data_IF_811586110094
#
_entry.id   IF_811586110094
#
_cell.length_a   1.000
_cell.length_b   1.000
_cell.length_c   1.000
_cell.angle_alpha   90.00
_cell.angle_beta   90.00
_cell.angle_gamma   90.00
#
_symmetry.space_group_name_H-M   'P 1'
#
loop_
_entity.id
_entity.type
_entity.pdbx_description
1 polymer ?
#
# COMPACT_ATOMS: atom_id res chain seq x y z
N UNK A 1 12.19 28.59 -14.77
CA UNK A 1 12.76 27.97 -16.27
C UNK A 1 13.43 26.87 -14.99
N UNK A 2 13.16 26.02 -14.50
CA UNK A 2 13.69 25.12 -13.65
C UNK A 2 12.70 23.65 -13.61
N UNK A 3 12.90 22.44 -14.94
CA UNK A 3 12.06 21.77 -15.03
C UNK A 3 12.89 20.37 -14.00
N UNK A 4 11.39 19.43 -13.73
CA UNK A 4 12.33 18.62 -12.78
C UNK A 4 13.35 17.66 -13.85
N UNK A 5 14.66 17.43 -13.07
CA UNK A 5 15.54 16.68 -14.30
C UNK A 5 15.13 14.92 -13.78
N UNK A 6 14.28 14.46 -14.20
CA UNK A 6 13.45 13.02 -14.49
C UNK A 6 14.56 12.15 -14.67
N UNK A 7 15.08 11.38 -13.90
CA UNK A 7 15.77 10.14 -14.21
C UNK A 7 15.64 9.13 -15.18
N UNK A 8 15.82 9.48 -16.31
CA UNK A 8 15.67 8.65 -17.83
C UNK A 8 16.24 7.60 -17.96
N UNK A 9 16.77 6.42 -17.03
CA UNK A 9 17.41 5.42 -17.24
C UNK A 9 16.99 4.23 -17.86
N UNK A 10 15.26 4.29 -18.11
CA UNK A 10 14.57 2.88 -19.06
C UNK A 10 13.90 3.58 -19.85
N UNK A 11 13.66 4.56 -20.39
CA UNK A 11 12.43 4.74 -21.09
C UNK A 11 13.09 5.62 -23.22
N UNK A 12 12.71 4.43 -23.89
CA UNK A 12 12.59 4.24 -25.01
C UNK A 12 12.27 5.81 -25.58
N UNK A 13 13.07 6.50 -26.42
CA UNK A 13 13.05 7.68 -27.27
C UNK A 13 11.75 7.79 -28.36
N UNK A 14 10.60 7.02 -28.10
CA UNK A 14 9.44 7.26 -29.16
C UNK A 14 8.56 8.57 -29.07
N UNK A 15 8.10 8.68 -30.00
CA UNK A 15 6.73 10.06 -29.89
C UNK A 15 5.85 10.03 -29.07
N UNK A 16 5.35 8.36 -28.88
CA UNK A 16 4.37 8.00 -27.84
C UNK A 16 4.19 7.94 -26.37
N UNK A 17 5.91 8.45 -26.01
CA UNK A 17 6.31 8.25 -24.60
C UNK A 17 6.77 9.12 -23.97
N UNK A 18 6.61 10.13 -24.23
CA UNK A 18 6.75 12.26 -24.21
C UNK A 18 6.60 12.53 -22.90
N UNK A 19 5.58 11.72 -21.93
CA UNK A 19 4.88 11.55 -20.82
C UNK A 19 4.75 10.28 -20.07
N UNK A 20 5.87 9.72 -20.31
CA UNK A 20 5.97 8.85 -19.27
C UNK A 20 6.37 8.70 -17.86
N UNK A 21 6.03 8.96 -16.95
CA UNK A 21 6.51 9.43 -15.39
C UNK A 21 5.62 7.78 -14.49
N UNK A 22 6.62 7.62 -13.67
CA UNK A 22 6.55 6.63 -12.74
C UNK A 22 5.55 6.83 -11.43
N UNK A 23 4.30 6.11 -11.77
CA UNK A 23 3.25 6.94 -11.07
C UNK A 23 3.36 6.83 -9.65
N UNK A 24 4.12 6.11 -8.68
CA UNK A 24 4.87 6.34 -7.67
C UNK A 24 5.27 7.85 -7.38
N UNK A 25 6.62 7.64 -8.37
CA UNK A 25 7.46 9.22 -8.38
C UNK A 25 6.42 10.34 -8.38
N UNK A 26 5.65 10.76 -9.28
CA UNK A 26 4.94 11.57 -9.33
C UNK A 26 3.64 12.20 -8.70
N UNK A 27 2.94 10.58 -7.96
CA UNK A 27 2.25 10.62 -6.81
C UNK A 27 2.93 11.52 -5.31
N UNK A 28 4.42 10.71 -5.45
CA UNK A 28 5.15 11.59 -4.26
C UNK A 28 5.69 12.70 -4.45
N UNK A 29 6.22 13.49 -5.83
CA UNK A 29 5.84 15.02 -5.79
C UNK A 29 4.67 15.28 -5.47
N UNK A 30 3.67 14.91 -5.99
CA UNK A 30 2.62 15.85 -5.50
C UNK A 30 2.30 15.67 -4.25
N UNK A 31 2.41 14.98 -3.54
CA UNK A 31 2.47 15.00 -2.08
C UNK A 31 3.16 15.09 -1.32
N UNK A 32 4.74 15.45 -1.79
CA UNK A 32 5.56 16.82 -1.42
C UNK A 32 4.95 18.28 -1.70
N UNK A 33 4.73 18.32 -2.55
CA UNK A 33 3.60 20.00 -2.63
C UNK A 33 2.72 20.06 -1.85
N UNK A 34 1.90 19.50 -2.04
CA UNK A 34 0.61 19.50 -1.00
C UNK A 34 0.67 19.58 0.53
N UNK A 35 2.23 18.89 0.95
CA UNK A 35 2.36 18.30 2.40
C UNK A 35 1.47 16.92 3.54
N UNK A 36 0.99 15.90 2.34
CA UNK A 36 -0.01 15.14 2.58
C UNK A 36 1.15 14.02 2.53
N UNK A 37 2.35 14.27 2.08
CA UNK A 37 3.30 13.36 2.16
C UNK A 37 3.16 11.81 3.62
N UNK A 38 3.09 10.77 3.34
CA UNK A 38 3.33 10.46 4.79
C UNK A 38 4.80 10.11 5.23
N UNK A 39 5.79 10.30 6.10
CA UNK A 39 6.94 9.98 6.18
C UNK A 39 7.14 8.46 7.03
N UNK A 40 7.58 7.74 5.86
CA UNK A 40 7.28 6.17 6.54
C UNK A 40 8.08 5.96 7.84
N UNK A 41 8.85 6.67 7.83
CA UNK A 41 9.97 6.80 8.82
C UNK A 41 9.43 6.90 10.70
N UNK A 42 8.46 7.85 10.68
CA UNK A 42 7.49 8.38 11.55
C UNK A 42 6.35 7.80 11.72
N UNK A 43 5.48 7.22 10.37
CA UNK A 43 4.61 6.08 10.26
C UNK A 43 5.04 4.61 11.20
N UNK A 44 6.12 4.42 11.28
CA UNK A 44 7.00 3.10 11.51
C UNK A 44 6.72 3.69 13.09
N UNK A 45 7.34 4.74 13.66
CA UNK A 45 7.33 4.88 15.16
C UNK A 45 5.99 5.13 15.50
N UNK A 46 4.89 5.24 15.02
CA UNK A 46 3.44 5.53 15.72
C UNK A 46 2.46 4.36 15.58
N UNK A 47 2.68 3.73 14.21
CA UNK A 47 2.16 2.58 13.96
C UNK A 47 2.68 1.51 12.93
N UNK A 48 3.74 0.67 14.05
CA UNK A 48 4.37 -0.56 13.26
C UNK A 48 3.46 -1.01 12.13
N UNK A 49 2.58 -1.66 12.54
CA UNK A 49 1.74 -2.38 11.76
C UNK A 49 1.32 -1.90 10.37
N UNK A 50 0.81 -0.69 10.73
CA UNK A 50 0.42 -0.21 9.43
C UNK A 50 1.87 0.66 8.44
N UNK A 51 2.92 0.20 8.94
CA UNK A 51 3.93 0.86 8.50
C UNK A 51 4.93 -0.41 7.67
N UNK A 52 4.44 -1.50 8.16
CA UNK A 52 4.99 -3.03 7.53
C UNK A 52 4.26 -3.43 6.52
N UNK A 53 2.73 -3.03 6.18
CA UNK A 53 2.03 -2.94 5.15
C UNK A 53 2.09 -2.41 3.82
N UNK A 54 2.16 -0.84 4.94
CA UNK A 54 2.70 -0.19 3.76
C UNK A 54 3.78 -0.09 3.31
N UNK A 55 5.11 -0.72 3.38
CA UNK A 55 6.62 -0.76 2.95
C UNK A 55 6.56 -2.37 2.34
N UNK A 56 5.93 -3.55 3.00
CA UNK A 56 5.93 -4.49 2.24
C UNK A 56 4.98 -4.97 1.17
N UNK A 57 3.73 -3.94 1.44
CA UNK A 57 2.75 -4.14 0.69
C UNK A 57 2.61 -3.59 -0.74
N UNK A 58 1.37 -3.16 -1.28
CA UNK A 58 0.98 -2.70 -2.27
C UNK A 58 0.93 -1.22 -2.36
N UNK A 59 1.64 -0.28 -2.78
CA UNK A 59 1.50 1.20 -2.74
C UNK A 59 0.00 1.64 -2.93
N UNK A 60 -1.32 1.93 -2.50
CA UNK A 60 -2.40 2.24 -2.38
C UNK A 60 -2.72 3.59 -2.68
N UNK A 61 -3.68 4.31 -3.09
CA UNK A 61 -4.15 5.50 -2.71
C UNK A 61 -4.56 5.99 -1.63
N UNK A 62 -4.82 4.90 -1.02
CA UNK A 62 -5.38 5.48 0.85
C UNK A 62 -4.44 6.12 1.82
N UNK A 63 -3.05 5.77 1.34
CA UNK A 63 -1.83 6.05 2.10
C UNK A 63 -1.57 7.31 1.86
N UNK A 64 -2.24 8.55 0.98
CA UNK A 64 -1.49 9.43 0.99
C UNK A 64 -2.74 10.66 1.54
N UNK A 65 -4.18 10.19 1.98
CA UNK A 65 -5.00 10.34 2.82
C UNK A 65 -4.72 10.29 4.59
N UNK A 66 -3.89 9.68 4.75
CA UNK A 66 -3.09 9.33 6.26
C UNK A 66 -3.36 10.41 6.74
N UNK A 67 -2.51 11.57 6.52
CA UNK A 67 -2.23 13.18 7.08
C UNK A 67 -2.12 13.82 6.01
N UNK A 68 -2.48 15.71 6.26
CA UNK A 68 -2.54 16.38 5.53
C UNK A 68 -4.07 17.28 5.77
N UNK A 69 -4.31 18.27 5.02
CA UNK A 69 -5.97 18.58 4.80
C UNK A 69 -6.49 17.46 3.68
N UNK A 70 -7.58 16.88 4.09
CA UNK A 70 -8.25 15.73 3.80
C UNK A 70 -8.13 14.62 4.28
N UNK A 71 -7.61 15.01 5.78
CA UNK A 71 -7.17 13.38 6.34
C UNK A 71 -8.39 12.19 6.52
N UNK A 72 -8.47 11.15 5.80
CA UNK A 72 -9.66 10.28 5.72
C UNK A 72 -10.13 9.18 7.33
N UNK A 73 -10.64 9.71 8.25
CA UNK A 73 -10.19 8.69 9.07
C UNK A 73 -10.50 6.94 9.58
N UNK A 74 -10.98 6.71 8.43
CA UNK A 74 -10.90 5.53 7.66
C UNK A 74 -9.79 4.39 6.88
N UNK A 75 -8.95 6.04 6.82
CA UNK A 75 -7.37 5.41 5.67
C UNK A 75 -6.91 3.71 6.00
N UNK A 76 -6.85 4.25 8.08
CA UNK A 76 -5.88 3.31 8.43
C UNK A 76 -6.51 1.97 7.93
N UNK A 77 -7.95 1.59 8.64
CA UNK A 77 -9.04 0.83 8.61
C UNK A 77 -9.03 -0.16 6.75
N UNK A 78 -8.93 0.73 5.84
CA UNK A 78 -9.20 0.64 4.53
C UNK A 78 -7.65 -0.58 3.90
N UNK A 79 -6.80 0.13 4.72
CA UNK A 79 -4.78 -0.56 4.38
C UNK A 79 -5.53 -1.54 4.82
N UNK A 80 -5.38 -1.98 6.24
CA UNK A 80 -5.07 -3.36 6.48
C UNK A 80 -6.69 -4.29 6.52
N UNK A 81 -7.70 -3.44 5.55
CA UNK A 81 -8.72 -4.68 5.34
C UNK A 81 -8.49 -4.96 4.04
N UNK A 82 -7.87 -4.04 3.25
CA UNK A 82 -7.73 -4.18 1.84
C UNK A 82 -7.41 -5.79 1.04
N UNK A 83 -6.46 -6.61 1.74
CA UNK A 83 -6.37 -8.34 1.80
C UNK A 83 -7.67 -8.57 1.53
N UNK A 84 -8.51 -8.20 2.63
CA UNK A 84 -9.76 -8.95 2.97
C UNK A 84 -11.06 -8.69 1.48
N UNK A 85 -10.86 -7.23 1.20
CA UNK A 85 -11.80 -7.35 0.13
C UNK A 85 -11.45 -7.20 -0.90
N UNK A 86 -10.05 -7.65 -1.22
CA UNK A 86 -9.43 -8.53 -2.49
C UNK A 86 -9.95 -9.86 -2.69
N UNK A 87 -9.71 -10.52 -1.59
CA UNK A 87 -10.51 -12.26 -1.56
C UNK A 87 -11.81 -12.27 -1.59
N UNK A 88 -12.25 -11.24 -0.79
CA UNK A 88 -13.72 -11.33 -0.98
C UNK A 88 -14.36 -12.08 -2.07
N UNK A 89 -14.25 -11.18 -3.18
CA UNK A 89 -14.71 -11.59 -4.45
C UNK A 89 -14.21 -13.19 -5.05
N UNK A 90 -13.12 -13.47 -4.88
CA UNK A 90 -12.10 -14.79 -5.26
C UNK A 90 -12.76 -16.00 -4.00
N UNK A 91 -13.09 -15.76 -3.08
CA UNK A 91 -13.38 -16.57 -1.79
C UNK A 91 -14.94 -17.08 -1.92
N UNK A 92 -15.39 -17.66 -3.02
CA UNK A 92 -17.47 -17.79 -3.02
C UNK A 92 -17.54 -18.95 -2.41
N UNK A 93 -16.21 -20.05 -2.54
CA UNK A 93 -17.01 -21.19 -1.47
C UNK A 93 -15.90 -21.25 -0.41
N UNK A 94 -16.76 -21.42 0.52
CA UNK A 94 -15.78 -21.64 1.88
C UNK A 94 -15.44 -23.02 2.28
N UNK A 95 -14.04 -22.60 2.86
CA UNK A 95 -13.77 -24.44 3.22
C UNK A 95 -13.46 -23.98 4.45
N UNK A 96 -13.50 -25.14 5.20
CA UNK A 96 -12.80 -25.08 6.87
C UNK A 96 -11.80 -24.94 6.71
N UNK A 97 -10.87 -24.03 7.46
CA UNK A 97 -9.54 -24.16 7.54
C UNK A 97 -9.05 -25.22 8.74
N UNK A 98 -8.57 -26.47 7.86
CA UNK A 98 -7.60 -27.13 8.17
C UNK A 98 -6.06 -27.07 8.97
N UNK A 99 -6.56 -25.95 9.33
CA UNK A 99 -5.21 -25.31 10.19
C UNK A 99 -5.95 -25.82 11.95
N UNK A 100 -7.31 -25.77 12.26
CA UNK A 100 -7.71 -26.40 13.87
C UNK A 100 -7.72 -28.00 13.69
N UNK A 101 -7.41 -28.48 12.89
CA UNK A 101 -7.22 -30.07 12.95
C UNK A 101 -6.39 -30.26 13.48
N UNK A 102 -5.39 -30.01 12.74
CA UNK A 102 -4.00 -29.86 13.21
C UNK A 102 -3.78 -30.29 15.02
N UNK A 103 -4.21 -28.91 15.20
CA UNK A 103 -4.28 -28.50 16.88
C UNK A 103 -4.82 -29.62 17.85
N UNK A 104 -5.97 -29.37 17.68
CA UNK A 104 -6.97 -30.48 18.01
C UNK A 104 -6.03 -31.73 18.10
N UNK A 105 -5.27 -32.40 16.83
CA UNK A 105 -5.22 -34.18 16.65
C UNK A 105 -3.73 -33.84 18.00
N UNK A 106 -3.08 -32.85 18.11
CA UNK A 106 -2.08 -32.77 19.23
C UNK A 106 -1.88 -33.12 20.67
N UNK A 107 -3.30 -32.55 20.90
CA UNK A 107 -4.53 -32.84 22.12
C UNK A 107 -4.64 -34.20 22.71
N UNK A 108 -4.44 -34.53 21.94
CA UNK A 108 -5.46 -35.91 22.10
C UNK A 108 -4.41 -37.54 22.08
N UNK A 109 -2.98 -36.90 21.93
CA UNK A 109 -1.42 -37.83 22.08
C UNK A 109 -0.88 -38.16 23.09
N UNK A 110 -1.43 -37.41 24.24
CA UNK A 110 -1.04 -37.19 25.70
C UNK A 110 -1.62 -37.60 26.45
#
# INVERSE_FOLDING_TARGET
>A
RTGPELKHKGYVKSQRHTIQVDYISYLDEIASLAGFKPNLLSLFLMDTKLAMEVFFGPCTPYQYRLRGPGKWAGAREAILTQRKRITKPLKTRNVEDSTNQSLGAISQSV
#
